data_IF_484183100628
#
_entry.id   IF_484183100628
#
_cell.length_a   1.000
_cell.length_b   1.000
_cell.length_c   1.000
_cell.angle_alpha   90.00
_cell.angle_beta   90.00
_cell.angle_gamma   90.00
#
_symmetry.space_group_name_H-M   'P 1'
#
loop_
_entity.id
_entity.type
_entity.pdbx_description
1 polymer ?
#
# COMPACT_ATOMS: atom_id res chain seq x y z
N UNK A 1 12.70 -4.74 -33.49
CA UNK A 1 12.83 -3.81 -32.25
C UNK A 1 12.76 -4.50 -30.81
N UNK A 2 12.97 -4.79 -29.91
CA UNK A 2 13.19 -5.40 -28.99
C UNK A 2 11.94 -4.43 -27.78
N UNK A 3 10.51 -5.52 -27.82
CA UNK A 3 10.03 -4.85 -26.83
C UNK A 3 10.40 -4.97 -25.45
N UNK A 4 10.28 -3.49 -24.84
CA UNK A 4 10.62 -3.45 -23.42
C UNK A 4 10.00 -4.40 -22.31
N UNK A 5 10.52 -4.72 -21.13
CA UNK A 5 9.87 -5.56 -20.30
C UNK A 5 8.48 -4.69 -20.06
N UNK A 6 6.98 -5.34 -19.92
CA UNK A 6 5.77 -4.63 -19.39
C UNK A 6 6.21 -3.56 -18.32
N UNK A 7 5.53 -2.38 -18.29
CA UNK A 7 6.50 -1.62 -16.98
C UNK A 7 5.19 -2.43 -16.03
N UNK A 8 4.36 -2.77 -15.92
CA UNK A 8 3.59 -3.77 -15.06
C UNK A 8 4.27 -4.55 -14.56
N UNK A 9 4.82 -5.84 -15.22
CA UNK A 9 5.87 -6.86 -14.64
C UNK A 9 6.95 -6.21 -13.89
N UNK A 10 7.65 -5.10 -13.98
CA UNK A 10 8.81 -4.69 -12.67
C UNK A 10 8.12 -3.90 -12.21
N UNK A 11 7.42 -3.48 -12.16
CA UNK A 11 6.04 -2.30 -11.05
C UNK A 11 5.62 -3.89 -10.17
N UNK A 12 5.17 -4.91 -10.67
CA UNK A 12 4.67 -6.63 -9.86
C UNK A 12 5.91 -6.79 -8.97
N UNK A 13 7.09 -6.48 -9.76
CA UNK A 13 8.21 -7.30 -9.12
C UNK A 13 8.94 -6.14 -7.99
N UNK A 14 9.11 -4.55 -8.61
CA UNK A 14 8.86 -3.72 -7.40
C UNK A 14 8.51 -3.79 -6.05
N UNK A 15 6.80 -3.83 -6.77
CA UNK A 15 5.56 -3.97 -5.21
C UNK A 15 5.64 -4.96 -4.38
N UNK A 16 6.06 -6.37 -4.93
CA UNK A 16 6.16 -7.78 -3.94
C UNK A 16 7.92 -7.30 -3.11
N UNK A 17 8.51 -6.79 -3.57
CA UNK A 17 9.77 -7.01 -3.02
C UNK A 17 9.52 -5.95 -1.99
N UNK A 18 8.72 -4.36 -2.09
CA UNK A 18 8.52 -3.86 -0.95
C UNK A 18 7.69 -5.22 0.30
N UNK A 19 6.76 -5.69 -0.52
CA UNK A 19 5.83 -6.40 0.52
C UNK A 19 6.99 -7.06 1.37
N UNK A 20 7.95 -7.56 0.65
CA UNK A 20 9.03 -8.82 1.04
C UNK A 20 9.70 -7.94 2.32
N UNK A 21 10.34 -6.90 1.97
CA UNK A 21 10.95 -6.25 2.69
C UNK A 21 10.59 -5.58 3.91
N UNK A 22 9.30 -5.58 4.44
CA UNK A 22 8.61 -4.95 5.08
C UNK A 22 8.66 -6.13 6.39
N UNK A 23 8.21 -7.12 5.66
CA UNK A 23 7.73 -8.51 6.72
C UNK A 23 9.15 -8.53 7.08
N UNK A 24 10.19 -8.38 6.30
CA UNK A 24 11.64 -8.28 7.39
C UNK A 24 11.91 -7.35 8.21
N UNK A 25 11.34 -6.38 7.86
CA UNK A 25 11.71 -5.30 8.49
C UNK A 25 10.68 -5.20 10.18
N UNK A 26 10.06 -6.10 9.66
CA UNK A 26 9.07 -6.21 11.14
C UNK A 26 9.67 -7.39 11.63
N UNK A 27 9.80 -8.34 11.17
CA UNK A 27 10.63 -9.62 11.83
C UNK A 27 11.74 -9.86 12.51
N UNK A 28 12.06 -8.54 12.48
CA UNK A 28 13.89 -8.16 12.63
C UNK A 28 13.43 -6.79 13.95
N UNK A 29 12.19 -6.71 14.01
CA UNK A 29 11.73 -5.88 14.79
C UNK A 29 11.12 -6.67 15.74
N UNK A 30 10.70 -7.89 15.85
CA UNK A 30 10.20 -8.81 16.74
C UNK A 30 8.71 -8.89 16.89
N UNK A 31 8.23 -8.47 15.80
CA UNK A 31 6.65 -9.14 15.16
C UNK A 31 6.41 -10.47 15.07
N UNK A 32 5.40 -10.76 15.87
CA UNK A 32 4.74 -12.13 15.73
C UNK A 32 4.30 -12.57 14.42
N UNK A 33 3.33 -11.35 13.93
CA UNK A 33 2.33 -11.57 13.09
C UNK A 33 2.57 -11.08 11.78
N UNK A 34 1.62 -12.12 10.81
CA UNK A 34 2.65 -11.40 9.45
C UNK A 34 1.73 -10.71 8.94
N UNK A 35 2.44 -9.65 8.01
CA UNK A 35 1.65 -8.48 7.11
C UNK A 35 1.09 -9.61 5.85
N UNK A 36 0.20 -9.10 5.00
CA UNK A 36 -0.60 -9.51 4.63
C UNK A 36 -1.10 -8.54 3.09
N UNK A 37 -1.02 -9.26 2.08
CA UNK A 37 -1.65 -8.16 0.67
C UNK A 37 -2.80 -7.94 0.89
N UNK A 38 -3.48 -6.48 0.88
CA UNK A 38 -4.74 -6.14 0.53
C UNK A 38 -5.38 -5.98 -0.69
N UNK A 39 -5.78 -6.27 -1.14
CA UNK A 39 -6.54 -5.16 -2.66
C UNK A 39 -7.28 -4.16 -1.94
N UNK A 40 -7.55 -3.66 -1.02
CA UNK A 40 -7.97 -2.60 -0.78
C UNK A 40 -7.05 -1.66 -0.18
N UNK A 41 -6.21 -1.76 -0.04
CA UNK A 41 -5.19 -0.74 0.60
C UNK A 41 -4.48 -0.33 -1.00
N UNK A 42 -4.24 -1.77 -1.83
CA UNK A 42 -4.20 -1.42 -2.88
C UNK A 42 -4.21 -0.78 -3.68
N UNK A 43 -5.24 -0.97 -4.11
CA UNK A 43 -6.14 0.44 -4.84
C UNK A 43 -6.17 1.55 -4.11
N UNK A 44 -6.14 1.75 -2.88
CA UNK A 44 -6.10 3.10 -2.01
C UNK A 44 -4.15 3.48 -2.36
N UNK A 45 -3.31 2.36 -2.55
CA UNK A 45 -1.70 2.95 -2.98
C UNK A 45 -1.98 3.42 -4.46
N UNK A 46 -2.89 2.51 -5.04
CA UNK A 46 -2.71 2.85 -6.79
C UNK A 46 -3.38 4.52 -7.20
N UNK A 47 -4.18 4.45 -6.19
CA UNK A 47 -4.94 5.99 -6.58
C UNK A 47 -4.25 6.99 -6.09
N UNK A 48 -3.27 7.11 -4.90
CA UNK A 48 -2.36 7.79 -4.44
C UNK A 48 -0.92 7.88 -5.74
N UNK A 49 -0.64 7.04 -5.98
CA UNK A 49 0.74 6.58 -6.70
C UNK A 49 0.41 7.60 -8.04
N UNK A 50 -0.64 6.81 -8.89
CA UNK A 50 -1.23 7.51 -10.02
C UNK A 50 -1.33 9.55 -9.27
N UNK A 51 -1.70 9.75 -8.75
CA UNK A 51 -2.03 11.16 -8.30
C UNK A 51 -0.89 12.15 -8.02
N UNK A 52 -0.23 11.56 -7.17
CA UNK A 52 1.54 11.97 -7.27
C UNK A 52 2.11 12.10 -8.84
N UNK A 53 2.12 10.89 -9.26
CA UNK A 53 2.81 10.86 -10.11
C UNK A 53 2.48 12.17 -11.20
N UNK A 54 0.97 12.56 -11.40
CA UNK A 54 0.60 13.46 -12.55
C UNK A 54 0.64 15.13 -12.04
N UNK A 55 0.77 14.74 -10.72
CA UNK A 55 0.66 16.37 -9.84
C UNK A 55 1.97 16.33 -9.01
N UNK A 56 3.09 17.18 -9.65
CA UNK A 56 4.66 17.09 -9.11
C UNK A 56 4.66 17.88 -7.99
N UNK A 57 3.74 18.24 -7.39
CA UNK A 57 3.84 19.66 -6.45
C UNK A 57 3.16 18.74 -4.91
N UNK A 58 2.58 17.59 -5.32
CA UNK A 58 2.28 16.51 -3.81
C UNK A 58 3.67 15.87 -3.89
N UNK A 59 3.94 15.99 -2.58
CA UNK A 59 5.13 15.46 -1.96
C UNK A 59 5.10 14.72 -0.74
N UNK A 60 4.00 14.49 -0.33
CA UNK A 60 3.22 13.31 0.93
C UNK A 60 2.18 12.86 0.49
N UNK A 61 1.23 12.74 1.47
CA UNK A 61 0.07 11.39 1.96
C UNK A 61 -1.04 12.48 1.60
N UNK A 62 -0.96 13.36 1.29
CA UNK A 62 -2.22 14.17 0.77
C UNK A 62 -2.24 14.77 -0.53
N UNK A 63 -3.52 13.71 -0.97
CA UNK A 63 -4.12 13.71 -2.49
C UNK A 63 -4.13 15.31 -3.09
N UNK A 64 -4.48 15.49 -3.87
CA UNK A 64 -4.13 16.39 -4.95
C UNK A 64 -6.13 16.93 -4.49
N UNK A 65 -6.79 16.45 -4.26
CA UNK A 65 -8.78 16.52 -3.78
C UNK A 65 -8.06 17.01 -2.16
N UNK A 66 -7.16 17.30 -1.35
CA UNK A 66 -6.94 16.76 0.06
C UNK A 66 -7.35 15.60 0.50
N UNK A 67 -7.57 14.58 0.03
CA UNK A 67 -7.51 13.32 0.87
C UNK A 67 -6.45 13.02 1.33
N UNK A 68 -6.76 12.22 2.38
CA UNK A 68 -5.96 11.45 3.47
C UNK A 68 -5.68 10.33 2.90
N UNK A 69 -4.64 9.18 3.78
CA UNK A 69 -4.68 7.79 3.71
C UNK A 69 -6.21 7.24 4.11
N UNK A 70 -6.14 8.21 5.43
CA UNK A 70 -8.07 7.00 5.92
C UNK A 70 -8.66 7.54 5.21
N UNK A 71 -8.87 8.60 4.11
CA UNK A 71 -10.03 8.50 3.19
C UNK A 71 -10.14 7.63 2.03
N UNK A 72 -8.85 7.88 1.53
CA UNK A 72 -8.75 6.95 0.04
C UNK A 72 -8.72 5.13 0.88
N UNK A 73 -8.11 4.79 1.74
CA UNK A 73 -8.59 3.66 2.13
C UNK A 73 -10.24 3.59 2.74
N UNK A 74 -10.96 3.96 3.19
CA UNK A 74 -12.29 4.02 3.55
C UNK A 74 -13.07 4.51 2.29
N UNK A 75 -12.77 5.28 0.87
CA UNK A 75 -13.39 5.07 -0.30
C UNK A 75 -13.17 3.66 -0.94
N UNK A 76 -11.67 2.78 -0.76
CA UNK A 76 -11.50 1.70 -1.50
C UNK A 76 -12.04 0.29 -0.53
N UNK A 77 -13.04 0.68 0.78
CA UNK A 77 -13.37 -0.06 1.56
C UNK A 77 -13.15 -0.88 2.67
N UNK A 78 -12.04 0.05 2.86
CA UNK A 78 -11.02 -0.62 3.95
C UNK A 78 -11.39 0.03 5.26
N UNK A 79 -11.77 -0.50 6.56
CA UNK A 79 -12.44 0.35 7.75
C UNK A 79 -11.79 0.30 8.99
N UNK A 80 -10.34 -0.03 8.76
CA UNK A 80 -9.34 -0.21 9.63
C UNK A 80 -8.53 1.53 9.62
N UNK A 81 -7.54 1.34 10.50
CA UNK A 81 -6.77 2.37 10.79
C UNK A 81 -5.72 2.29 9.82
N UNK A 82 -5.28 3.06 9.19
CA UNK A 82 -4.35 2.93 8.43
C UNK A 82 -3.41 4.19 8.24
N UNK A 83 -1.76 3.71 7.63
CA UNK A 83 -0.36 4.88 7.32
C UNK A 83 0.29 4.55 6.13
N UNK A 84 0.99 5.34 5.81
CA UNK A 84 1.38 5.30 4.64
C UNK A 84 3.10 5.63 4.53
N UNK A 85 3.62 5.20 3.51
CA UNK A 85 5.27 5.61 3.12
C UNK A 85 5.05 5.64 1.30
N UNK A 86 5.69 6.96 1.19
CA UNK A 86 5.74 7.11 0.01
C UNK A 86 7.25 7.61 -0.67
N UNK A 87 7.18 6.73 -1.81
CA UNK A 87 8.70 7.42 -2.42
C UNK A 87 8.79 8.10 -3.83
N UNK A 88 9.52 8.82 -3.94
CA UNK A 88 9.64 9.86 -5.66
C UNK A 88 11.01 9.43 -5.69
N UNK A 89 10.80 9.13 -6.84
CA UNK A 89 12.40 9.23 -7.38
C UNK A 89 12.55 9.63 -8.69
N UNK A 90 13.60 10.68 -8.86
CA UNK A 90 13.21 11.48 -9.87
C UNK A 90 14.46 10.76 -11.15
N UNK A 91 13.73 9.25 -11.42
CA UNK A 91 14.39 8.22 -12.39
C UNK A 91 12.91 7.11 -12.72
N UNK A 92 13.38 6.66 -13.66
CA UNK A 92 12.90 5.99 -14.61
C UNK A 92 12.12 4.89 -13.17
N UNK A 93 13.08 3.91 -12.76
CA UNK A 93 12.85 2.74 -11.85
C UNK A 93 13.95 3.08 -10.82
N UNK A 94 13.62 2.46 -9.46
CA UNK A 94 14.38 2.34 -8.59
C UNK A 94 14.15 0.96 -8.06
N UNK A 95 15.26 0.78 -7.56
CA UNK A 95 15.26 -0.72 -6.64
C UNK A 95 14.57 -1.09 -5.65
N UNK A 96 14.17 -2.44 -5.31
CA UNK A 96 13.69 -2.39 -3.78
C UNK A 96 14.43 -2.11 -2.77
N UNK A 97 15.72 -2.23 -2.67
CA UNK A 97 16.55 -2.31 -1.86
C UNK A 97 17.13 -0.43 -1.46
N UNK A 98 16.97 -0.22 -2.65
CA UNK A 98 17.51 1.80 -2.30
C UNK A 98 15.96 2.04 -1.48
N UNK A 99 15.15 1.58 -2.50
CA UNK A 99 13.34 2.16 -1.77
C UNK A 99 13.79 1.96 0.09
N UNK A 100 13.62 0.32 -0.12
CA UNK A 100 13.28 0.18 1.61
C UNK A 100 14.43 1.21 2.10
N UNK A 101 15.45 1.43 1.62
CA UNK A 101 16.54 2.19 3.08
C UNK A 101 16.39 3.02 2.27
N UNK A 102 16.06 4.19 2.11
CA UNK A 102 14.78 5.23 2.12
C UNK A 102 14.17 5.49 3.00
N UNK A 103 13.31 4.08 3.25
CA UNK A 103 12.39 4.39 4.35
C UNK A 103 12.42 4.15 5.79
N UNK A 104 13.78 3.35 5.95
CA UNK A 104 14.35 2.38 7.08
C UNK A 104 14.65 3.50 7.82
N UNK A 105 15.68 4.05 7.15
CA UNK A 105 16.66 5.52 7.53
C UNK A 105 15.83 7.11 8.13
N UNK A 106 14.10 7.05 7.89
CA UNK A 106 13.23 7.60 8.49
C UNK A 106 12.52 7.28 9.31
N UNK A 107 13.02 7.95 10.69
CA UNK A 107 12.15 7.52 11.98
C UNK A 107 10.58 7.48 11.98
N UNK A 108 9.83 8.08 11.25
CA UNK A 108 8.64 7.98 11.09
C UNK A 108 7.95 6.77 10.39
N UNK A 109 8.64 6.82 9.11
CA UNK A 109 8.45 5.56 8.65
C UNK A 109 8.98 4.13 9.21
N UNK A 110 10.16 4.15 9.19
CA UNK A 110 10.27 3.09 9.86
C UNK A 110 9.33 2.59 11.50
N UNK A 111 8.86 3.67 11.86
CA UNK A 111 7.89 3.31 13.10
C UNK A 111 6.89 2.47 12.43
N UNK A 112 6.26 2.76 11.33
CA UNK A 112 5.23 2.24 10.53
C UNK A 112 5.40 1.00 9.85
N UNK A 113 6.57 0.71 9.40
CA UNK A 113 7.20 -0.23 8.86
C UNK A 113 7.16 -1.52 9.78
N UNK A 114 7.85 -0.99 10.83
CA UNK A 114 8.32 -1.91 12.08
C UNK A 114 6.72 -2.16 12.73
N UNK A 115 5.77 -1.42 13.08
CA UNK A 115 4.28 -1.13 13.70
C UNK A 115 4.06 -2.83 13.42
N UNK A 116 4.02 -3.62 14.84
CA UNK A 116 3.05 -4.90 14.48
C UNK A 116 1.63 -4.75 14.29
N UNK A 117 1.16 -4.00 14.73
CA UNK A 117 -0.07 -3.79 14.82
C UNK A 117 -0.75 -3.55 13.41
N UNK A 118 0.18 -3.21 12.47
CA UNK A 118 0.33 -3.32 10.66
C UNK A 118 0.03 -4.78 10.37
N UNK A 119 -1.20 -5.36 9.84
CA UNK A 119 -1.16 -6.92 9.45
C UNK A 119 -1.59 -6.58 7.87
N UNK A 120 -1.99 -5.56 7.51
CA UNK A 120 -2.49 -5.87 6.15
C UNK A 120 -1.70 -4.40 4.92
N UNK A 121 -1.21 -4.62 4.51
CA UNK A 121 -0.46 -3.70 3.16
C UNK A 121 -0.75 -3.87 1.91
N UNK A 122 -0.71 -2.75 1.00
CA UNK A 122 -1.03 -3.00 -0.53
C UNK A 122 0.09 -1.32 -0.57
N UNK A 123 0.57 -2.27 -1.79
CA UNK A 123 2.21 -1.42 -2.18
C UNK A 123 1.62 -1.46 -3.99
N UNK A 124 1.82 -0.18 -4.24
CA UNK A 124 1.56 0.57 -5.95
C UNK A 124 2.80 1.22 -5.96
N UNK A 125 3.00 0.84 -7.50
CA UNK A 125 4.32 2.16 -7.97
C UNK A 125 3.81 1.95 -9.25
N UNK A 126 4.22 3.91 -9.79
CA UNK A 126 4.01 4.04 -10.84
C UNK A 126 5.56 4.94 -11.78
N UNK A 127 5.51 4.84 -12.79
CA UNK A 127 7.19 5.45 -13.40
C UNK A 127 5.96 6.08 -15.08
N UNK A 128 7.28 7.31 -14.94
CA UNK A 128 7.11 7.77 -16.01
C UNK A 128 8.86 8.01 -15.97
N UNK A 129 9.45 8.98 -17.29
CA UNK A 129 10.80 8.67 -17.69
C UNK A 129 11.52 9.35 -16.53
N UNK A 130 10.91 10.53 -15.94
CA UNK A 130 11.76 10.67 -15.19
C UNK A 130 11.98 11.07 -13.70
N UNK A 131 10.31 9.93 -13.24
CA UNK A 131 10.23 10.06 -12.18
C UNK A 131 9.36 8.66 -11.78
N UNK A 132 9.37 8.04 -10.47
CA UNK A 132 8.99 6.62 -10.05
C UNK A 132 8.06 6.78 -8.88
N UNK A 133 7.31 7.32 -8.44
CA UNK A 133 6.56 6.93 -7.22
C UNK A 133 5.85 5.75 -6.41
N UNK A 134 6.39 5.18 -5.87
CA UNK A 134 5.96 4.27 -4.99
C UNK A 134 5.27 4.64 -3.55
N UNK A 135 3.90 3.93 -3.33
CA UNK A 135 3.12 4.10 -2.46
C UNK A 135 2.94 2.66 -1.55
N UNK A 136 2.88 2.78 0.01
CA UNK A 136 2.47 1.50 0.37
C UNK A 136 1.70 2.09 1.00
N UNK A 137 0.66 1.55 1.76
CA UNK A 137 -0.88 1.73 2.45
C UNK A 137 -0.75 0.38 3.49
N UNK A 138 -0.21 1.03 4.80
CA UNK A 138 -0.67 -0.39 5.51
C UNK A 138 -1.61 -0.25 6.85
N UNK A 139 -2.49 -1.39 7.11
CA UNK A 139 -3.31 -1.06 7.99
C UNK A 139 -3.77 -1.69 9.25
N UNK A 140 -4.21 -1.58 10.32
CA UNK A 140 -4.38 -2.57 11.15
C UNK A 140 -5.76 -3.75 11.63
N UNK A 141 -6.33 -4.07 10.32
CA UNK A 141 -7.18 -4.74 10.29
C UNK A 141 -8.24 -4.30 9.68
N UNK A 142 -9.40 -4.61 8.72
CA UNK A 142 -10.21 -4.04 8.03
C UNK A 142 -11.73 -4.67 8.80
N UNK A 143 -12.23 -3.71 9.49
CA UNK A 143 -13.80 -3.54 10.03
C UNK A 143 -14.54 -3.81 9.76
N UNK A 144 -14.28 -3.46 7.84
CA UNK A 144 -15.61 -3.65 6.91
C UNK A 144 -16.29 -5.01 7.13
N UNK A 145 -17.75 -4.99 7.04
CA UNK A 145 -17.97 -6.06 6.91
C UNK A 145 -17.84 -7.10 5.51
N UNK A 146 -17.80 -8.03 5.63
CA UNK A 146 -16.88 -9.21 4.40
C UNK A 146 -18.23 -8.72 3.09
N UNK A 147 -17.73 -8.43 2.33
CA UNK A 147 -18.53 -8.79 0.86
C UNK A 147 -19.26 -9.98 0.90
N UNK A 148 -21.23 -9.58 0.32
CA UNK A 148 -21.50 -10.72 0.60
C UNK A 148 -21.21 -11.46 -0.79
N UNK A 149 -21.41 -12.97 -0.75
CA UNK A 149 -20.79 -13.84 -1.83
C UNK A 149 -22.48 -13.84 -2.53
N UNK A 150 -22.28 -13.80 -3.71
CA UNK A 150 -24.11 -14.39 -4.57
C UNK A 150 -24.84 -15.59 -4.19
N UNK A 151 -25.88 -15.53 -3.55
CA UNK A 151 -26.75 -16.64 -3.16
C UNK A 151 -26.82 -16.76 -1.73
N UNK A 152 -26.00 -15.75 -1.05
CA UNK A 152 -25.70 -16.33 0.57
C UNK A 152 -27.38 -15.31 1.00
N UNK A 153 -27.93 -16.15 1.80
CA UNK A 153 -28.78 -15.20 2.65
C UNK A 153 -28.61 -14.36 3.37
N UNK A 154 -29.29 -12.89 2.99
CA UNK A 154 -29.01 -11.68 3.65
C UNK A 154 -29.82 -11.55 5.00
N UNK A 155 -28.75 -11.55 5.76
CA UNK A 155 -29.41 -10.96 7.15
C UNK A 155 -29.50 -12.62 8.21
N UNK A 156 -28.93 -13.03 7.44
CA UNK A 156 -28.60 -14.73 8.33
C UNK A 156 -27.59 -14.39 9.03
N UNK A 157 -28.19 -14.25 10.35
CA UNK A 157 -27.42 -14.11 10.98
C UNK A 157 -26.44 -15.40 11.56
N UNK A 158 -26.43 -14.93 11.42
CA UNK A 158 -25.36 -15.36 11.43
C UNK A 158 -25.05 -15.37 10.93
N UNK A 159 -25.38 -15.87 10.68
CA UNK A 159 -24.85 -15.27 10.11
C UNK A 159 -24.83 -13.98 10.43
N UNK A 160 -24.99 -13.84 11.12
CA UNK A 160 -24.70 -13.43 10.73
C UNK A 160 -24.98 -12.86 10.94
N UNK A 161 -24.56 -12.54 11.12
CA UNK A 161 -25.22 -11.97 11.49
C UNK A 161 -24.62 -12.29 11.85
N UNK A 162 -24.61 -12.04 11.69
CA UNK A 162 -24.98 -11.59 11.99
C UNK A 162 -23.90 -11.17 11.59
N UNK A 163 -24.23 -11.37 11.64
CA UNK A 163 -23.63 -11.15 11.57
C UNK A 163 -23.69 -11.96 11.01
#
# INVERSE_FOLDING_TARGET
MAVAPAAGADNKRLNDAVVSNVYTVKSQAGCDTDIKVNPKLRLAAEWHANDVLNNRALDGDIGSDGSTVADRARNAGYEGEVAETTAINPALAISGIELINRWYYRPDYYAIMADCGNVDIGVWSVNALDRTVVVAVYGKGDAAPPVYAPGRPFGTPGAGAPG
#
